data_IF_155465714675
#
_entry.id   IF_155465714675
#
_cell.length_a   1.000
_cell.length_b   1.000
_cell.length_c   1.000
_cell.angle_alpha   90.00
_cell.angle_beta   90.00
_cell.angle_gamma   90.00
#
_symmetry.space_group_name_H-M   'P 1'
#
loop_
_entity.id
_entity.type
_entity.pdbx_description
1 polymer ?
#
# COMPACT_ATOMS: atom_id res chain seq x y z
N UNK A 1 -5.68 -5.39 18.04
CA UNK A 1 -5.33 -4.53 17.35
C UNK A 1 -3.92 -5.55 16.78
N UNK A 2 -2.95 -4.98 15.40
CA UNK A 2 -2.14 -5.52 15.66
C UNK A 2 -0.73 -5.70 16.64
N UNK A 3 -0.48 -6.95 16.69
CA UNK A 3 0.72 -7.65 18.04
C UNK A 3 2.12 -7.60 17.41
N UNK A 4 3.00 -7.42 18.15
CA UNK A 4 4.18 -8.21 17.52
C UNK A 4 5.09 -8.50 18.56
N UNK A 5 5.77 -9.58 18.60
CA UNK A 5 6.64 -9.93 19.44
C UNK A 5 8.08 -9.72 18.97
N UNK A 6 8.98 -9.34 19.68
CA UNK A 6 10.62 -9.13 19.85
C UNK A 6 11.14 -10.35 20.30
N UNK A 7 11.81 -10.99 19.20
CA UNK A 7 12.43 -12.27 20.26
C UNK A 7 14.03 -11.75 19.62
N UNK A 8 14.77 -11.57 21.14
CA UNK A 8 16.18 -11.74 21.50
C UNK A 8 17.21 -12.74 21.12
N UNK A 9 17.96 -13.21 20.68
CA UNK A 9 18.78 -14.02 20.64
C UNK A 9 20.26 -14.00 20.06
N UNK A 10 21.07 -14.67 21.63
CA UNK A 10 22.62 -14.50 21.11
C UNK A 10 23.00 -15.86 20.81
N UNK A 11 23.77 -16.35 19.26
CA UNK A 11 24.09 -17.25 18.92
C UNK A 11 25.04 -17.52 18.01
N UNK A 12 26.24 -18.35 18.84
CA UNK A 12 27.19 -18.30 17.38
C UNK A 12 26.86 -19.57 16.01
N UNK A 13 25.92 -20.27 16.39
CA UNK A 13 24.79 -20.88 15.28
C UNK A 13 23.96 -20.82 14.56
N UNK A 14 24.40 -19.40 13.93
CA UNK A 14 22.85 -18.67 13.11
C UNK A 14 22.82 -19.42 12.34
N UNK A 15 23.27 -20.31 11.42
CA UNK A 15 23.36 -21.04 10.36
C UNK A 15 22.02 -22.44 10.55
N UNK A 16 22.68 -23.25 11.81
CA UNK A 16 21.49 -24.02 12.72
C UNK A 16 20.35 -23.88 13.10
N UNK A 17 20.28 -22.40 13.68
CA UNK A 17 19.27 -21.37 13.86
C UNK A 17 18.08 -21.29 12.72
N UNK A 18 18.49 -20.86 11.47
CA UNK A 18 18.29 -20.61 10.00
C UNK A 18 17.24 -22.24 9.61
N UNK A 19 18.23 -23.20 9.82
CA UNK A 19 17.63 -24.17 9.39
C UNK A 19 16.49 -24.70 10.17
N UNK A 20 16.78 -24.74 11.70
CA UNK A 20 15.64 -24.67 12.35
C UNK A 20 14.31 -24.14 11.79
N UNK A 21 14.37 -22.81 11.74
CA UNK A 21 13.63 -21.89 11.19
C UNK A 21 12.49 -22.72 9.81
N UNK A 22 13.46 -22.88 8.91
CA UNK A 22 12.95 -23.38 7.89
C UNK A 22 12.72 -24.50 8.26
N UNK A 23 12.62 -24.85 8.57
CA UNK A 23 12.31 -26.48 9.20
C UNK A 23 10.48 -26.47 9.61
N UNK A 24 10.66 -25.51 10.62
CA UNK A 24 9.45 -24.89 11.62
C UNK A 24 8.52 -24.47 10.64
N UNK A 25 9.01 -23.74 9.36
CA UNK A 25 8.23 -23.22 8.88
C UNK A 25 7.87 -23.73 7.58
N UNK A 26 8.47 -24.94 7.32
CA UNK A 26 7.47 -26.74 6.80
C UNK A 26 6.57 -26.91 7.62
N UNK A 27 7.12 -27.45 8.49
CA UNK A 27 6.13 -27.96 9.34
C UNK A 27 4.61 -27.21 10.00
N UNK A 28 4.85 -26.18 10.56
CA UNK A 28 3.64 -25.32 10.65
C UNK A 28 2.96 -24.60 8.85
N UNK A 29 3.29 -25.48 8.24
CA UNK A 29 2.34 -24.44 6.57
C UNK A 29 0.55 -24.85 7.33
N UNK A 30 0.10 -24.24 6.91
CA UNK A 30 -1.48 -23.90 7.09
C UNK A 30 -1.77 -23.77 8.50
N UNK A 31 -0.67 -23.71 9.80
CA UNK A 31 -1.66 -23.78 11.23
C UNK A 31 -0.93 -21.90 11.57
N UNK A 32 -0.06 -21.34 10.95
CA UNK A 32 0.47 -19.86 11.07
C UNK A 32 -0.23 -18.99 11.07
N UNK A 33 -0.32 -17.88 12.25
CA UNK A 33 -0.78 -16.36 12.03
C UNK A 33 -0.05 -15.46 12.50
N UNK A 34 0.93 -15.89 12.41
CA UNK A 34 2.16 -14.55 11.87
C UNK A 34 1.78 -14.12 10.69
N UNK A 35 1.57 -12.53 10.25
CA UNK A 35 1.54 -11.74 9.09
C UNK A 35 2.92 -11.77 8.13
N UNK A 36 3.49 -11.34 9.39
CA UNK A 36 4.59 -10.83 8.87
C UNK A 36 6.06 -10.93 9.66
N UNK A 37 7.43 -11.38 9.12
CA UNK A 37 8.69 -11.57 9.88
C UNK A 37 9.43 -10.58 9.46
N UNK A 38 10.77 -10.43 10.66
CA UNK A 38 11.65 -9.95 9.94
C UNK A 38 13.05 -10.44 10.91
N UNK A 39 13.95 -10.64 10.47
CA UNK A 39 15.19 -11.51 11.20
C UNK A 39 16.15 -10.42 10.88
N UNK A 40 16.60 -9.14 11.69
CA UNK A 40 17.57 -8.78 11.48
C UNK A 40 19.23 -9.26 12.53
N UNK A 41 19.95 -9.36 12.38
CA UNK A 41 21.58 -9.35 12.42
C UNK A 41 21.74 -8.25 12.64
N UNK A 42 22.64 -7.66 14.16
CA UNK A 42 23.38 -7.08 15.04
C UNK A 42 24.66 -7.00 13.54
N UNK A 43 24.45 -5.37 13.22
CA UNK A 43 25.87 -5.62 12.24
C UNK A 43 26.95 -5.11 13.20
N UNK A 44 27.01 -4.78 14.41
CA UNK A 44 28.21 -4.47 15.39
C UNK A 44 28.41 -5.71 16.20
N UNK A 45 27.66 -6.63 16.25
CA UNK A 45 27.72 -7.94 17.03
C UNK A 45 27.25 -8.98 16.00
N UNK A 46 28.37 -9.57 15.21
CA UNK A 46 27.46 -10.72 14.84
C UNK A 46 27.21 -12.34 15.34
N UNK A 47 26.72 -12.26 16.73
CA UNK A 47 26.33 -13.20 17.46
C UNK A 47 24.74 -12.81 17.66
N UNK A 48 24.63 -11.63 17.54
CA UNK A 48 23.62 -11.61 17.98
C UNK A 48 22.29 -10.89 17.31
N UNK A 49 20.98 -11.26 17.12
CA UNK A 49 20.17 -11.21 16.46
C UNK A 49 18.73 -10.60 17.24
N UNK A 50 17.73 -10.54 16.35
CA UNK A 50 16.40 -9.57 16.27
C UNK A 50 15.70 -10.37 15.49
N UNK A 51 14.57 -10.89 16.23
CA UNK A 51 13.21 -11.31 15.24
C UNK A 51 12.52 -10.26 15.36
N UNK A 52 11.48 -10.06 15.03
CA UNK A 52 9.99 -9.45 14.61
C UNK A 52 9.18 -9.85 14.13
N UNK A 53 7.85 -10.47 14.86
CA UNK A 53 6.91 -11.45 14.14
C UNK A 53 5.44 -10.92 14.45
N UNK A 54 4.78 -10.12 12.93
CA UNK A 54 3.60 -9.63 13.44
C UNK A 54 2.47 -10.82 13.56
N UNK A 55 1.89 -10.02 14.15
CA UNK A 55 0.53 -11.26 14.60
C UNK A 55 -1.03 -10.60 14.66
N UNK A 56 -2.06 -10.92 14.05
CA UNK A 56 -3.06 -10.51 13.94
C UNK A 56 -3.87 -9.60 15.43
N UNK A 57 -3.46 -10.14 16.32
CA UNK A 57 -3.59 -10.02 17.95
C UNK A 57 -2.75 -11.31 18.66
N UNK A 58 -2.77 -10.28 19.90
CA UNK A 58 -2.29 -10.81 20.89
C UNK A 58 -2.51 -13.07 21.63
N UNK A 59 -4.29 -12.75 21.68
CA UNK A 59 -4.47 -13.89 21.32
C UNK A 59 -4.74 -15.19 20.49
N UNK A 60 -4.24 -14.50 18.98
CA UNK A 60 -3.83 -15.62 17.61
C UNK A 60 -2.11 -15.73 18.48
N UNK A 61 -1.49 -15.12 18.61
CA UNK A 61 0.10 -14.98 18.94
C UNK A 61 -0.11 -16.58 20.47
N UNK A 62 -0.62 -15.83 21.24
CA UNK A 62 -0.65 -16.83 22.32
C UNK A 62 -1.63 -18.63 22.16
N UNK A 63 -2.44 -18.12 21.14
CA UNK A 63 -3.07 -19.63 20.60
C UNK A 63 -1.71 -20.27 19.98
N UNK A 64 -1.14 -19.99 19.09
CA UNK A 64 0.06 -20.82 18.38
C UNK A 64 1.28 -20.96 19.17
N UNK A 65 1.66 -20.18 20.11
CA UNK A 65 2.66 -20.57 21.24
C UNK A 65 2.22 -21.49 22.22
N UNK A 66 1.11 -21.81 22.65
CA UNK A 66 0.48 -23.11 23.50
C UNK A 66 0.28 -24.44 22.44
N UNK A 67 0.84 -24.50 21.12
CA UNK A 67 0.69 -25.49 20.40
C UNK A 67 1.90 -26.63 20.61
N UNK A 68 2.43 -27.73 20.83
CA UNK A 68 2.59 -28.35 20.94
C UNK A 68 4.38 -28.78 20.39
N UNK A 69 3.71 -28.24 18.67
CA UNK A 69 4.73 -28.04 17.92
C UNK A 69 5.73 -26.84 18.03
N UNK A 70 5.12 -25.46 18.55
CA UNK A 70 5.81 -24.32 19.04
C UNK A 70 6.53 -24.49 20.09
N UNK A 71 6.32 -25.38 20.85
CA UNK A 71 6.89 -25.85 22.07
C UNK A 71 8.39 -26.32 21.70
N UNK A 72 8.40 -27.40 20.79
CA UNK A 72 9.26 -28.27 20.35
C UNK A 72 10.34 -27.10 19.59
N UNK A 73 9.74 -26.91 18.88
CA UNK A 73 10.82 -25.83 18.25
C UNK A 73 11.67 -24.70 18.51
N UNK A 74 10.63 -23.80 19.96
CA UNK A 74 11.15 -23.41 21.00
C UNK A 74 12.29 -23.35 21.93
N UNK A 75 12.34 -25.12 22.02
CA UNK A 75 13.24 -25.69 22.65
C UNK A 75 14.68 -25.78 22.09
N UNK A 76 14.18 -26.30 21.22
CA UNK A 76 15.60 -26.51 19.99
C UNK A 76 16.17 -25.10 19.63
N UNK A 77 15.64 -23.64 19.31
CA UNK A 77 15.99 -22.71 19.68
C UNK A 77 16.58 -22.42 20.69
N UNK A 78 16.52 -22.62 21.94
CA UNK A 78 16.77 -21.61 23.20
C UNK A 78 17.86 -22.91 23.29
N UNK A 79 18.08 -23.79 22.87
CA UNK A 79 19.38 -24.47 22.98
C UNK A 79 20.46 -24.52 21.82
N UNK A 80 20.14 -23.46 21.02
CA UNK A 80 21.07 -23.03 19.79
C UNK A 80 21.77 -21.71 20.47
N UNK A 81 21.14 -20.76 20.90
CA UNK A 81 21.25 -19.72 21.91
C UNK A 81 22.69 -19.62 22.77
N UNK A 82 23.79 -18.97 22.63
CA UNK A 82 24.51 -19.05 23.59
C UNK A 82 24.18 -18.41 25.00
N UNK A 83 23.13 -17.39 25.02
CA UNK A 83 22.46 -16.97 25.82
C UNK A 83 21.07 -17.35 25.96
N UNK A 84 20.40 -17.02 26.90
CA UNK A 84 18.51 -17.12 26.97
C UNK A 84 17.96 -16.02 26.49
N UNK A 85 17.32 -16.58 25.17
CA UNK A 85 16.56 -15.66 24.40
C UNK A 85 15.52 -14.82 25.04
N UNK A 86 15.58 -13.83 25.24
CA UNK A 86 14.15 -12.56 25.83
C UNK A 86 12.79 -12.00 24.56
N UNK A 87 12.01 -12.02 25.07
CA UNK A 87 10.78 -12.30 24.24
C UNK A 87 10.01 -10.87 25.10
N UNK A 88 9.63 -9.77 24.07
CA UNK A 88 9.26 -8.85 24.28
C UNK A 88 7.56 -8.65 23.49
N UNK A 89 6.19 -8.64 24.46
CA UNK A 89 5.42 -8.78 23.77
C UNK A 89 4.76 -6.85 23.48
N UNK A 90 4.46 -6.82 22.52
CA UNK A 90 4.12 -5.15 21.90
C UNK A 90 3.31 -5.14 21.34
N UNK A 91 2.03 -3.86 21.88
CA UNK A 91 1.18 -3.54 21.36
C UNK A 91 1.99 -2.29 19.68
N UNK A 92 1.29 -2.46 19.20
CA UNK A 92 1.46 -1.75 17.77
C UNK A 92 0.92 -0.64 17.90
N UNK A 93 1.43 0.90 18.39
CA UNK A 93 1.09 2.27 18.75
C UNK A 93 0.86 3.07 17.23
N UNK A 94 1.69 2.58 16.59
CA UNK A 94 1.94 3.16 15.01
C UNK A 94 2.39 2.64 14.27
N UNK A 95 2.09 2.23 12.89
CA UNK A 95 2.41 1.87 11.81
C UNK A 95 2.48 2.95 10.73
N UNK A 96 3.53 3.45 10.23
CA UNK A 96 3.51 4.34 9.37
C UNK A 96 4.31 3.48 7.97
N UNK A 97 3.14 3.55 6.88
CA UNK A 97 2.90 3.53 5.61
C UNK A 97 3.54 4.79 4.61
N UNK A 98 4.48 5.34 4.82
CA UNK A 98 4.94 6.41 4.50
C UNK A 98 4.58 7.12 3.22
N UNK A 99 4.61 5.90 2.33
CA UNK A 99 4.54 5.69 0.50
C UNK A 99 3.06 5.98 0.62
N UNK A 100 2.17 5.27 1.08
CA UNK A 100 0.38 4.72 0.93
C UNK A 100 0.16 6.14 1.69
N UNK A 101 0.43 6.77 2.66
CA UNK A 101 0.38 7.57 3.25
C UNK A 101 0.54 8.89 2.04
N UNK A 102 1.67 9.10 1.57
CA UNK A 102 1.85 9.94 0.28
C UNK A 102 1.02 10.14 -0.59
N UNK A 103 0.83 8.94 -1.52
CA UNK A 103 -0.34 8.93 -2.47
C UNK A 103 -1.92 9.26 -1.74
N UNK A 104 -2.31 8.67 -0.72
CA UNK A 104 -3.58 9.08 -0.50
C UNK A 104 -3.51 10.56 -0.28
N UNK A 105 -3.01 11.19 0.17
CA UNK A 105 -2.79 12.85 0.28
C UNK A 105 -2.92 13.00 -1.07
N UNK A 106 -2.43 12.87 -2.10
CA UNK A 106 -2.36 13.28 -3.61
C UNK A 106 -3.72 13.22 -4.21
N UNK A 107 -4.54 11.19 -3.74
CA UNK A 107 -6.00 11.53 -4.11
C UNK A 107 -7.02 12.34 -3.97
N UNK A 108 -6.53 13.03 -2.56
CA UNK A 108 -7.63 13.61 -2.00
C UNK A 108 -7.87 15.15 -2.15
N UNK A 109 -6.16 15.12 -2.66
CA UNK A 109 -5.54 16.78 -3.58
C UNK A 109 -6.51 16.76 -4.50
N UNK A 110 -6.40 15.80 -5.03
CA UNK A 110 -7.58 16.09 -6.53
C UNK A 110 -8.92 16.81 -6.18
N UNK A 111 -9.71 15.88 -5.18
CA UNK A 111 -11.13 16.71 -4.87
C UNK A 111 -11.30 17.78 -3.96
N UNK A 112 -10.18 18.27 -3.51
CA UNK A 112 -10.20 19.38 -2.93
C UNK A 112 -11.06 20.45 -3.44
N UNK A 113 -11.88 21.47 -2.47
CA UNK A 113 -12.58 22.23 -2.94
C UNK A 113 -11.75 23.61 -3.37
N UNK A 114 -11.97 24.19 -4.31
CA UNK A 114 -11.48 25.88 -4.89
C UNK A 114 -10.22 25.21 -5.62
N UNK A 115 -9.06 26.67 -5.36
CA UNK A 115 -7.62 26.01 -5.63
C UNK A 115 -6.99 24.88 -5.92
N UNK A 116 -6.45 23.76 -6.79
CA UNK A 116 -5.74 23.23 -6.56
C UNK A 116 -4.38 23.65 -6.10
N UNK A 117 -3.80 22.46 -5.14
CA UNK A 117 -2.78 23.07 -4.50
C UNK A 117 -1.55 22.77 -5.10
N UNK A 118 -0.52 23.36 -4.74
CA UNK A 118 1.07 22.67 -5.42
C UNK A 118 1.34 21.01 -5.21
N UNK A 119 1.43 20.62 -5.98
CA UNK A 119 1.90 19.20 -6.49
C UNK A 119 2.90 19.02 -6.15
N UNK A 120 4.15 20.04 -6.13
CA UNK A 120 5.43 19.68 -5.93
C UNK A 120 6.13 19.24 -4.39
N UNK A 121 5.21 19.05 -3.85
CA UNK A 121 5.46 18.61 -2.07
C UNK A 121 4.92 17.13 -2.23
N UNK A 122 4.20 16.23 -3.24
CA UNK A 122 4.17 14.99 -3.54
C UNK A 122 3.77 14.46 -4.79
N UNK A 123 4.96 15.08 -5.46
CA UNK A 123 5.01 14.24 -6.65
C UNK A 123 6.52 14.91 -7.19
N UNK A 124 7.22 14.64 -7.96
CA UNK A 124 8.67 14.79 -8.75
C UNK A 124 8.45 16.14 -10.18
N UNK A 125 9.01 16.63 -10.21
CA UNK A 125 9.12 17.31 -11.59
C UNK A 125 8.85 16.90 -12.62
N UNK A 126 9.16 16.00 -12.75
CA UNK A 126 9.73 14.56 -14.38
C UNK A 126 8.57 13.71 -14.09
N UNK A 127 7.65 14.06 -12.80
CA UNK A 127 6.31 12.80 -13.11
C UNK A 127 6.13 12.21 -14.40
N UNK A 128 5.92 10.85 -14.41
CA UNK A 128 5.36 10.59 -15.75
C UNK A 128 3.92 9.46 -15.38
N UNK A 129 2.83 9.54 -16.46
CA UNK A 129 1.66 9.60 -16.38
C UNK A 129 1.27 8.66 -17.31
N UNK A 130 0.95 7.71 -17.12
CA UNK A 130 -0.05 6.28 -17.84
C UNK A 130 -1.10 5.76 -17.74
N UNK A 131 -1.76 7.03 -18.33
CA UNK A 131 -3.27 7.07 -18.41
C UNK A 131 -3.76 6.15 -19.74
N UNK A 132 -4.33 4.72 -19.75
CA UNK A 132 -5.26 4.68 -20.92
C UNK A 132 -6.39 5.61 -21.68
N UNK A 133 -6.43 6.55 -21.47
CA UNK A 133 -7.33 7.90 -22.18
C UNK A 133 -6.79 8.48 -22.84
N UNK A 134 -5.34 8.68 -22.86
CA UNK A 134 -4.40 9.62 -23.63
C UNK A 134 -3.58 8.75 -24.45
N UNK A 135 -2.99 9.05 -25.68
CA UNK A 135 -2.33 8.33 -26.61
C UNK A 135 -0.62 8.25 -26.44
N UNK A 136 -0.04 9.65 -25.81
CA UNK A 136 0.97 9.33 -25.02
C UNK A 136 1.07 9.64 -23.81
N UNK A 137 2.03 9.50 -23.05
CA UNK A 137 2.02 9.36 -21.62
C UNK A 137 2.32 10.96 -21.47
N UNK A 138 1.98 11.40 -19.83
CA UNK A 138 1.69 13.13 -19.45
C UNK A 138 2.96 13.00 -19.01
N UNK A 139 3.71 14.11 -19.23
CA UNK A 139 5.22 14.17 -18.63
C UNK A 139 5.07 15.20 -18.07
N UNK A 140 5.59 15.42 -16.55
CA UNK A 140 6.26 16.46 -15.77
C UNK A 140 4.51 17.25 -15.10
N UNK A 141 4.70 17.88 -14.20
CA UNK A 141 3.64 18.66 -12.95
C UNK A 141 2.75 19.65 -14.05
N UNK A 142 3.29 20.68 -15.12
CA UNK A 142 2.32 21.46 -15.55
C UNK A 142 1.64 20.67 -16.42
N UNK A 143 1.88 19.50 -17.02
CA UNK A 143 1.20 18.71 -18.08
C UNK A 143 -0.08 17.89 -17.23
N UNK A 144 0.44 17.39 -15.78
CA UNK A 144 -0.50 16.80 -14.93
C UNK A 144 -1.85 18.25 -14.27
N UNK A 145 -0.88 18.79 -14.09
CA UNK A 145 -1.92 20.19 -13.31
C UNK A 145 -2.98 20.24 -14.73
N UNK A 146 -2.73 20.22 -16.11
CA UNK A 146 -3.89 20.73 -16.92
C UNK A 146 -4.86 19.74 -17.12
N UNK A 147 -4.25 18.38 -16.84
CA UNK A 147 -5.29 16.91 -16.95
C UNK A 147 -6.21 17.50 -16.13
N UNK A 148 -5.58 17.52 -14.61
CA UNK A 148 -6.42 17.75 -13.29
C UNK A 148 -7.26 19.18 -13.24
N UNK A 149 -6.66 19.87 -13.58
CA UNK A 149 -7.94 21.18 -13.96
C UNK A 149 -9.18 20.80 -15.49
N UNK A 150 -8.74 20.06 -16.20
CA UNK A 150 -9.70 19.62 -17.40
C UNK A 150 -10.87 18.84 -16.33
N UNK A 151 -10.42 17.70 -15.62
CA UNK A 151 -11.44 16.67 -14.87
C UNK A 151 -12.05 17.97 -13.81
N UNK A 152 -11.81 18.47 -13.02
CA UNK A 152 -12.23 19.41 -12.41
C UNK A 152 -12.88 20.73 -13.01
N UNK A 153 -12.86 21.08 -14.20
CA UNK A 153 -14.07 21.89 -14.97
C UNK A 153 -14.97 21.45 -15.14
N UNK A 154 -14.93 19.83 -15.74
CA UNK A 154 -16.37 19.22 -16.05
C UNK A 154 -16.77 18.82 -14.66
N UNK A 155 -16.39 18.12 -13.69
CA UNK A 155 -17.19 17.42 -12.53
C UNK A 155 -16.58 18.57 -11.33
N UNK A 156 -17.79 18.55 -10.46
CA UNK A 156 -17.65 18.46 -9.06
C UNK A 156 -17.89 16.75 -8.56
N UNK A 157 -16.22 16.77 -7.48
CA UNK A 157 -16.65 14.96 -7.31
C UNK A 157 -15.66 14.91 -6.29
N UNK A 158 -16.03 13.80 -5.60
CA UNK A 158 -14.76 12.98 -4.47
C UNK A 158 -14.75 11.89 -4.46
N UNK A 159 -12.79 11.70 -4.01
CA UNK A 159 -12.20 10.58 -4.33
C UNK A 159 -12.24 9.61 -3.20
N UNK A 160 -12.91 8.81 -3.32
CA UNK A 160 -13.05 7.43 -1.87
C UNK A 160 -11.61 6.66 -2.03
N UNK A 161 -10.56 6.58 -1.45
CA UNK A 161 -9.50 5.50 -1.22
C UNK A 161 -9.81 4.27 -0.59
N UNK A 162 -10.49 3.16 -1.37
CA UNK A 162 -11.29 1.84 -0.52
C UNK A 162 -9.86 1.01 -0.15
N UNK A 163 -9.02 1.15 -0.80
CA UNK A 163 -7.66 0.08 -0.22
C UNK A 163 -6.32 0.71 -0.55
N UNK A 164 -5.51 0.44 0.20
CA UNK A 164 -3.98 0.80 -0.45
C UNK A 164 -2.86 -0.83 -0.09
N UNK A 165 -2.13 -0.77 -0.78
CA UNK A 165 -1.22 -2.20 -0.91
C UNK A 165 0.14 -1.59 -1.08
N UNK A 166 1.15 -1.59 -0.30
CA UNK A 166 2.81 -1.38 -0.55
C UNK A 166 3.43 -2.50 -0.76
N UNK A 167 4.72 -2.42 -1.86
CA UNK A 167 5.40 -3.33 -2.21
C UNK A 167 6.47 -2.86 -2.63
N UNK A 168 7.51 -2.69 -1.76
CA UNK A 168 8.73 -2.08 -2.58
C UNK A 168 8.33 -0.27 -2.06
N UNK A 169 8.48 0.30 -3.67
CA UNK A 169 8.49 1.58 -3.88
C UNK A 169 7.30 1.69 -4.72
N UNK A 170 6.29 0.58 -4.26
CA UNK A 170 5.22 1.11 -5.40
C UNK A 170 3.55 0.85 -4.28
N UNK A 171 2.75 1.57 -4.20
CA UNK A 171 1.16 1.88 -4.28
C UNK A 171 0.40 1.46 -4.99
N UNK A 172 -0.37 0.10 -4.84
CA UNK A 172 -1.45 0.33 -5.41
C UNK A 172 -2.77 0.98 -4.85
N UNK A 173 -3.32 1.20 -4.89
CA UNK A 173 -4.74 1.94 -4.74
C UNK A 173 -6.39 1.91 -5.46
N UNK A 174 -6.93 0.97 -4.98
CA UNK A 174 -8.50 1.07 -5.09
C UNK A 174 -9.13 1.69 -5.46
N UNK A 175 -9.89 2.71 -6.02
CA UNK A 175 -10.61 3.88 -5.61
C UNK A 175 -12.03 4.02 -5.64
N UNK A 176 -12.84 4.66 -5.08
CA UNK A 176 -14.16 5.33 -5.86
C UNK A 176 -14.65 6.64 -6.10
N UNK A 177 -14.63 6.77 -7.34
CA UNK A 177 -14.68 8.32 -7.75
C UNK A 177 -16.17 8.58 -8.21
N UNK A 178 -16.48 9.79 -7.60
CA UNK A 178 -18.10 10.22 -7.30
C UNK A 178 -18.16 11.54 -8.18
N UNK A 179 -18.87 12.00 -9.26
CA UNK A 179 -19.25 12.93 -9.95
C UNK A 179 -20.27 13.53 -10.12
N UNK A 180 -20.53 14.88 -10.25
CA UNK A 180 -21.26 15.76 -10.38
C UNK A 180 -20.87 16.10 -11.98
N UNK A 181 -21.84 15.63 -12.87
CA UNK A 181 -21.15 16.56 -14.24
C UNK A 181 -21.71 18.12 -15.23
N UNK A 182 -21.05 18.73 -14.12
CA UNK A 182 -21.44 20.55 -14.41
C UNK A 182 -20.65 21.32 -15.40
N UNK A 183 -19.65 20.87 -15.89
CA UNK A 183 -18.94 21.66 -17.20
C UNK A 183 -18.77 20.46 -18.52
N UNK A 184 -18.32 21.41 -19.08
CA UNK A 184 -17.77 20.83 -20.41
C UNK A 184 -16.89 19.99 -20.29
N UNK A 185 -16.89 18.31 -20.76
CA UNK A 185 -15.91 16.90 -20.47
C UNK A 185 -15.98 16.54 -21.60
N UNK A 186 -14.99 16.70 -22.45
CA UNK A 186 -14.56 15.89 -24.11
C UNK A 186 -15.49 16.16 -24.85
N UNK A 187 -15.88 17.73 -25.04
CA UNK A 187 -16.91 17.99 -25.59
C UNK A 187 -18.17 17.51 -25.68
N UNK A 188 -18.78 16.99 -24.66
CA UNK A 188 -19.94 16.80 -24.22
C UNK A 188 -20.34 17.30 -23.39
N UNK A 189 -21.38 18.47 -23.52
CA UNK A 189 -22.14 19.57 -22.83
C UNK A 189 -22.41 19.22 -21.12
N UNK A 190 -22.25 19.62 -20.02
CA UNK A 190 -22.64 19.65 -19.32
C UNK A 190 -24.85 18.98 -18.80
N UNK A 191 -24.18 17.54 -18.48
CA UNK A 191 -25.46 16.92 -18.65
C UNK A 191 -26.10 17.36 -16.72
N UNK A 192 -25.39 17.74 -16.44
CA UNK A 192 -26.43 17.68 -15.08
C UNK A 192 -26.48 16.10 -13.71
N UNK A 193 -26.02 15.13 -14.78
CA UNK A 193 -26.00 13.90 -14.10
C UNK A 193 -24.80 13.64 -13.13
N UNK A 194 -25.03 12.56 -11.87
CA UNK A 194 -24.37 12.03 -10.74
C UNK A 194 -23.93 10.76 -11.81
N UNK A 195 -22.56 10.71 -11.32
CA UNK A 195 -22.08 9.74 -12.46
C UNK A 195 -20.38 9.16 -11.44
N UNK A 196 -20.68 7.67 -11.07
CA UNK A 196 -19.47 6.90 -10.30
C UNK A 196 -18.65 6.28 -11.52
N UNK A 197 -17.62 6.61 -11.01
CA UNK A 197 -16.18 5.50 -11.60
C UNK A 197 -15.73 4.87 -10.75
N UNK A 198 -15.08 3.29 -11.09
CA UNK A 198 -14.02 2.56 -10.02
C UNK A 198 -12.93 2.43 -10.86
N UNK A 199 -11.72 2.81 -10.13
CA UNK A 199 -10.30 2.22 -10.53
C UNK A 199 -9.67 1.70 -9.95
N UNK A 200 -8.42 1.61 -10.35
CA UNK A 200 -7.16 0.92 -9.69
C UNK A 200 -6.00 1.89 -9.98
N UNK A 201 -5.53 2.41 -9.02
CA UNK A 201 -4.16 2.64 -9.43
C UNK A 201 -2.67 2.37 -9.09
N UNK A 202 -1.53 2.36 -10.26
CA UNK A 202 -0.07 1.47 -9.46
C UNK A 202 0.67 3.02 -9.61
N UNK A 203 1.44 3.44 -8.39
CA UNK A 203 1.76 4.78 -8.14
C UNK A 203 3.28 4.06 -7.97
N UNK A 204 4.49 4.45 -8.99
CA UNK A 204 5.75 4.58 -8.31
C UNK A 204 6.13 5.78 -7.02
N UNK A 205 7.15 5.51 -6.18
CA UNK A 205 7.65 6.36 -5.04
C UNK A 205 8.82 6.29 -5.38
N UNK A 206 9.76 7.96 -5.20
CA UNK A 206 11.14 7.73 -4.77
C UNK A 206 11.64 7.73 -3.71
N UNK A 207 12.71 7.08 -2.91
CA UNK A 207 13.36 6.97 -1.53
C UNK A 207 12.59 8.39 -0.51
N UNK A 208 12.62 9.36 -0.83
CA UNK A 208 11.90 10.67 -0.43
C UNK A 208 10.40 10.75 -0.45
N UNK A 209 9.45 9.69 -0.87
CA UNK A 209 8.15 9.59 -0.63
C UNK A 209 7.56 10.13 -1.43
N UNK A 210 8.29 11.26 -2.62
CA UNK A 210 7.56 11.43 -3.36
C UNK A 210 7.12 10.80 -4.85
N UNK A 211 5.50 10.92 -5.61
CA UNK A 211 5.52 9.94 -6.56
C UNK A 211 6.15 11.14 -7.80
N UNK A 212 6.69 9.81 -8.57
CA UNK A 212 7.74 9.27 -9.49
C UNK A 212 7.14 9.38 -10.65
N UNK A 213 6.25 8.11 -10.96
CA UNK A 213 4.81 7.62 -11.86
C UNK A 213 3.48 7.05 -11.71
N UNK A 214 2.96 6.92 -12.76
CA UNK A 214 1.55 6.40 -12.13
C UNK A 214 1.08 5.95 -13.23
N UNK A 215 0.69 4.83 -13.05
CA UNK A 215 -0.04 3.66 -14.47
C UNK A 215 -2.21 3.31 -13.80
N UNK A 216 -2.89 4.32 -14.76
CA UNK A 216 -4.15 4.41 -14.20
C UNK A 216 -4.88 3.16 -15.35
N UNK A 217 -5.68 2.82 -14.50
CA UNK A 217 -7.03 1.75 -15.33
C UNK A 217 -7.73 1.63 -14.26
N UNK A 218 -9.51 2.48 -15.40
CA UNK A 218 -10.68 2.79 -14.69
C UNK A 218 -11.93 2.64 -15.61
N UNK A 219 -12.71 2.86 -15.19
CA UNK A 219 -14.30 2.65 -15.83
C UNK A 219 -14.48 3.74 -16.69
N UNK A 220 -14.02 3.82 -17.67
CA UNK A 220 -13.92 5.00 -18.44
C UNK A 220 -15.07 5.16 -19.65
N UNK A 221 -15.23 3.75 -20.26
CA UNK A 221 -16.40 3.34 -20.73
C UNK A 221 -18.00 3.30 -20.28
N UNK A 222 -17.67 2.87 -18.94
CA UNK A 222 -19.04 3.14 -17.70
C UNK A 222 -19.67 4.87 -17.43
N UNK A 223 -18.16 5.16 -17.50
CA UNK A 223 -18.44 7.05 -17.00
C UNK A 223 -18.79 7.45 -18.48
N UNK A 224 -18.49 7.43 -19.65
CA UNK A 224 -18.97 7.83 -20.76
C UNK A 224 -20.66 7.69 -21.29
N UNK A 225 -20.82 5.82 -21.08
CA UNK A 225 -22.16 5.67 -20.95
C UNK A 225 -23.18 6.43 -19.83
N UNK A 226 -22.67 6.66 -18.97
CA UNK A 226 -23.59 7.76 -17.94
C UNK A 226 -23.51 8.90 -18.48
N UNK A 227 -22.82 9.82 -19.57
CA UNK A 227 -22.88 10.45 -19.70
C UNK A 227 -23.57 11.05 -21.27
N UNK A 228 -23.79 9.83 -21.60
CA UNK A 228 -25.21 9.48 -23.02
C UNK A 228 -24.17 9.63 -24.34
N UNK A 229 -23.12 9.50 -24.14
CA UNK A 229 -21.97 9.66 -25.34
C UNK A 229 -22.32 8.22 -26.14
N UNK A 230 -22.51 6.83 -25.44
CA UNK A 230 -22.47 5.79 -26.58
C UNK A 230 -24.15 6.01 -26.59
N UNK A 231 -25.69 6.31 -26.53
CA UNK A 231 -26.72 6.61 -27.51
C UNK A 231 -26.35 7.08 -28.98
N UNK A 232 -25.44 7.26 -29.61
CA UNK A 232 -25.30 8.11 -30.78
C UNK A 232 -25.07 6.34 -31.92
N UNK A 233 -23.82 5.40 -30.81
CA UNK A 233 -23.52 4.42 -31.22
C UNK A 233 -24.67 3.50 -31.39
N UNK A 234 -25.76 3.30 -30.93
CA UNK A 234 -26.86 2.81 -30.84
C UNK A 234 -28.18 2.92 -31.90
N UNK A 235 -28.26 3.89 -32.58
CA UNK A 235 -28.59 4.24 -33.93
C UNK A 235 -28.01 3.96 -35.28
#
# INVERSE_FOLDING_TARGET
>A
MTFVQLIDCRTSRFDEMNQLMDTWVERTKGKRAATHNVIGKDRSDASHFIEIVEFPSFEEAMRISNLPETDTVFREMVALCDELPTFTDLDVVRDEQLYAANVRRFLETLATRGELPPLNSLMAENYHDHDPANEQDTIGLDAMRREIEMWRGGFDFTFTVEDQLTEGDRVCTRWTWNGAHKGDFMGIPATGNQVTMTGTTVFRCREDGKIVEGWWQYDRLGLMSQLGALDALEQ
#
